data_IF_967425478355
#
_entry.id   IF_967425478355
#
_cell.length_a   1.000
_cell.length_b   1.000
_cell.length_c   1.000
_cell.angle_alpha   90.00
_cell.angle_beta   90.00
_cell.angle_gamma   90.00
#
_symmetry.space_group_name_H-M   'P 1'
#
loop_
_entity.id
_entity.type
_entity.pdbx_description
1 polymer ?
#
# COMPACT_ATOMS: atom_id res chain seq x y z
N UNK A 1 12.63 -0.36 -10.63
CA UNK A 1 11.69 -0.12 -10.06
C UNK A 1 12.54 0.47 -8.21
N UNK A 2 11.55 1.42 -8.01
CA UNK A 2 11.95 1.38 -6.40
C UNK A 2 10.86 0.50 -5.57
N UNK A 3 11.46 -0.69 -5.27
CA UNK A 3 10.66 -1.45 -3.93
C UNK A 3 10.00 -0.41 -2.98
N UNK A 4 10.31 0.67 -2.82
CA UNK A 4 10.06 1.55 -1.35
C UNK A 4 8.52 2.47 -1.53
N UNK A 5 8.54 2.92 -2.60
CA UNK A 5 7.52 3.68 -3.76
C UNK A 5 6.47 2.94 -3.70
N UNK A 6 6.66 1.55 -4.07
CA UNK A 6 5.62 0.81 -4.72
C UNK A 6 4.79 -0.17 -3.19
N UNK A 7 5.67 -0.07 -2.06
CA UNK A 7 5.38 -0.88 -0.84
C UNK A 7 4.84 0.86 -0.03
N UNK A 8 5.44 2.01 -0.13
CA UNK A 8 4.70 2.76 0.08
C UNK A 8 3.29 3.14 0.00
N UNK A 9 2.91 2.81 -1.44
CA UNK A 9 1.82 3.61 -2.22
C UNK A 9 0.78 2.76 -1.93
N UNK A 10 1.56 1.26 -1.59
CA UNK A 10 0.23 0.01 -1.30
C UNK A 10 -0.33 1.01 -0.01
N UNK A 11 0.36 1.03 0.95
CA UNK A 11 0.18 0.94 2.14
C UNK A 11 -0.13 2.23 2.38
N UNK A 12 0.21 3.58 1.70
CA UNK A 12 -0.81 4.31 1.70
C UNK A 12 -1.94 4.37 1.55
N UNK A 13 -2.41 3.94 0.42
CA UNK A 13 -3.64 3.48 -0.33
C UNK A 13 -4.58 2.79 0.53
N UNK A 14 -4.45 1.89 1.23
CA UNK A 14 -4.74 0.97 2.24
C UNK A 14 -5.27 1.67 3.36
N UNK A 15 -4.17 2.92 4.07
CA UNK A 15 -4.53 3.49 4.40
C UNK A 15 -5.75 4.78 4.54
N UNK A 16 -5.87 5.42 3.13
CA UNK A 16 -6.92 5.86 3.11
C UNK A 16 -8.15 4.99 2.84
N UNK A 17 -8.41 3.93 2.68
CA UNK A 17 -9.57 2.88 2.37
C UNK A 17 -9.73 2.65 4.01
N UNK A 18 -8.61 2.50 4.75
CA UNK A 18 -9.62 2.57 6.40
C UNK A 18 -9.90 3.92 6.51
N UNK A 19 -9.44 5.05 6.47
CA UNK A 19 -10.16 6.59 6.48
C UNK A 19 -11.53 6.27 5.85
N UNK A 20 -11.59 6.08 4.87
CA UNK A 20 -12.79 6.76 3.96
C UNK A 20 -13.95 5.83 3.93
N UNK A 21 -13.92 4.24 4.91
CA UNK A 21 -14.54 3.05 5.09
C UNK A 21 -14.95 3.72 6.95
N UNK A 22 -14.72 4.37 7.95
CA UNK A 22 -14.60 4.72 8.94
C UNK A 22 -15.50 6.14 9.14
N UNK A 23 -15.55 6.20 8.25
CA UNK A 23 -16.76 7.44 7.86
C UNK A 23 -15.97 8.64 9.02
N UNK A 24 -14.38 8.85 8.96
CA UNK A 24 -13.79 9.82 9.06
C UNK A 24 -13.69 10.89 8.08
N UNK A 25 -14.81 11.76 7.82
CA UNK A 25 -14.76 12.97 7.24
C UNK A 25 -14.04 13.86 7.26
N UNK A 26 -13.16 14.02 7.79
CA UNK A 26 -11.82 14.41 7.77
C UNK A 26 -10.72 15.02 6.24
N UNK A 27 -11.54 14.83 5.33
CA UNK A 27 -10.69 16.09 4.19
C UNK A 27 -11.67 15.24 3.01
N UNK A 28 -12.69 14.56 2.95
CA UNK A 28 -13.39 14.35 1.27
C UNK A 28 -13.99 16.01 0.46
N UNK A 29 -14.40 17.00 1.13
CA UNK A 29 -14.22 18.40 0.81
C UNK A 29 -13.04 18.70 0.83
N UNK A 30 -11.78 18.59 1.41
CA UNK A 30 -10.83 18.77 0.88
C UNK A 30 -9.89 18.45 -0.51
N UNK A 31 -10.22 17.36 -0.60
CA UNK A 31 -9.86 16.55 -2.07
C UNK A 31 -10.33 16.49 -2.81
N UNK A 32 -12.06 16.94 -3.12
CA UNK A 32 -13.03 17.29 -3.77
C UNK A 32 -12.76 18.62 -4.66
N UNK A 33 -12.59 19.76 -3.89
CA UNK A 33 -12.28 20.61 -3.92
C UNK A 33 -10.66 20.63 -4.47
N UNK A 34 -9.58 19.78 -4.75
CA UNK A 34 -8.64 19.48 -5.15
C UNK A 34 -8.82 19.11 -6.30
N UNK A 35 -9.26 17.46 -6.91
CA UNK A 35 -9.72 16.66 -7.68
C UNK A 35 -10.89 17.18 -8.63
N UNK A 36 -11.40 18.05 -8.26
CA UNK A 36 -13.10 18.05 -8.70
C UNK A 36 -14.15 17.51 -8.31
N UNK A 37 -15.22 17.73 -8.65
CA UNK A 37 -16.36 16.77 -8.59
C UNK A 37 -16.81 15.65 -8.63
N UNK A 38 -15.51 14.85 -9.24
CA UNK A 38 -15.54 13.79 -10.34
C UNK A 38 -14.99 12.35 -9.55
N UNK A 39 -14.58 12.75 -8.43
CA UNK A 39 -13.71 11.37 -7.46
C UNK A 39 -14.73 10.79 -6.90
N UNK A 40 -15.12 9.64 -8.24
CA UNK A 40 -16.04 8.94 -7.32
C UNK A 40 -15.42 7.93 -5.93
N UNK A 41 -16.72 6.86 -5.49
CA UNK A 41 -16.16 6.28 -4.15
C UNK A 41 -15.29 5.71 -3.90
N UNK A 42 -14.07 5.37 -3.77
CA UNK A 42 -13.94 3.83 -3.99
C UNK A 42 -14.23 2.37 -3.42
N UNK A 43 -14.24 1.88 -4.38
CA UNK A 43 -14.95 0.43 -4.51
C UNK A 43 -14.41 -0.98 -3.99
N UNK A 44 -13.18 -0.13 -3.60
CA UNK A 44 -11.75 -1.18 -2.72
C UNK A 44 -12.05 -1.41 -1.42
N UNK A 45 -12.00 -2.20 -0.85
CA UNK A 45 -12.50 -2.78 0.84
C UNK A 45 -10.82 -2.48 1.47
N UNK A 46 -9.45 -2.89 1.28
CA UNK A 46 -8.86 -3.32 1.30
C UNK A 46 -7.41 -3.69 0.70
N UNK A 47 -6.02 -2.80 0.80
CA UNK A 47 -5.12 -2.76 -0.38
C UNK A 47 -3.84 -3.68 0.38
N UNK A 48 -3.57 -4.89 -0.08
CA UNK A 48 -2.31 -5.65 0.61
C UNK A 48 -0.88 -5.57 -0.16
N UNK A 49 -0.36 -5.38 0.12
CA UNK A 49 1.24 -5.02 -0.05
C UNK A 49 1.72 -6.69 0.07
N UNK A 50 1.99 -7.55 -0.84
CA UNK A 50 2.50 -8.59 -1.17
C UNK A 50 4.51 -8.72 -1.94
N UNK A 51 5.50 -8.86 -1.26
CA UNK A 51 6.76 -8.33 -1.81
C UNK A 51 7.53 -9.88 -1.74
N UNK A 52 7.81 -10.01 -3.85
CA UNK A 52 8.42 -11.38 -3.95
C UNK A 52 10.03 -11.35 -3.76
N UNK A 53 10.22 -12.10 -3.37
CA UNK A 53 12.15 -12.66 -3.89
C UNK A 53 12.54 -12.76 -5.15
N UNK A 54 11.84 -13.11 -6.04
CA UNK A 54 12.06 -13.32 -7.89
C UNK A 54 12.39 -12.23 -8.77
N UNK A 55 12.23 -10.87 -7.96
CA UNK A 55 12.53 -9.65 -8.83
C UNK A 55 13.64 -8.81 -8.02
N UNK A 56 13.27 -7.55 -7.80
CA UNK A 56 14.88 -7.13 -7.88
C UNK A 56 15.44 -7.10 -6.08
N UNK A 57 14.21 -7.10 -5.35
CA UNK A 57 14.39 -7.69 -4.08
C UNK A 57 15.13 -9.00 -3.69
N UNK A 58 16.12 -9.08 -2.83
CA UNK A 58 16.47 -10.05 -2.33
C UNK A 58 16.51 -10.37 -0.80
N UNK A 59 16.34 -11.50 -0.07
CA UNK A 59 16.26 -11.65 1.47
C UNK A 59 16.95 -11.00 2.61
N UNK A 60 18.22 -10.30 1.72
CA UNK A 60 19.08 -9.88 2.60
C UNK A 60 19.17 -7.79 2.04
N UNK A 61 18.52 -7.80 1.40
CA UNK A 61 18.33 -6.37 1.13
C UNK A 61 18.00 -5.44 1.98
N UNK A 62 18.66 -4.89 2.69
CA UNK A 62 18.15 -3.58 3.46
C UNK A 62 16.68 -2.52 3.54
N UNK A 63 15.73 -2.17 4.09
CA UNK A 63 14.93 -0.93 3.57
C UNK A 63 16.10 -0.02 3.76
N UNK A 64 15.84 0.51 2.20
CA UNK A 64 16.99 1.73 1.68
C UNK A 64 16.00 3.07 1.89
N UNK A 65 16.25 3.85 3.63
CA UNK A 65 15.68 4.91 4.12
C UNK A 65 16.04 6.30 3.16
N UNK A 66 17.00 6.13 2.30
CA UNK A 66 17.44 7.34 1.53
C UNK A 66 16.37 6.95 0.05
N UNK A 67 16.13 5.87 -0.22
CA UNK A 67 14.60 6.25 -1.13
C UNK A 67 13.13 6.35 -0.87
N UNK A 68 13.17 6.52 0.28
CA UNK A 68 11.20 7.31 0.99
C UNK A 68 11.33 8.59 0.40
N UNK A 69 9.73 9.01 -0.02
CA UNK A 69 9.72 10.42 -0.49
C UNK A 69 9.92 11.29 0.64
N UNK A 70 10.74 12.30 -0.20
CA UNK A 70 10.94 13.47 1.19
C UNK A 70 9.94 13.70 1.56
N UNK A 71 8.95 14.11 1.29
CA UNK A 71 7.78 15.10 1.52
C UNK A 71 6.90 14.87 2.16
N UNK A 72 7.55 13.05 3.05
CA UNK A 72 6.80 12.07 4.52
C UNK A 72 7.04 12.24 5.18
N UNK A 73 8.31 12.84 5.96
CA UNK A 73 9.15 13.13 7.08
C UNK A 73 8.18 13.94 8.21
N UNK A 74 7.84 12.89 9.34
CA UNK A 74 8.58 11.71 9.42
C UNK A 74 7.34 10.67 9.24
N UNK A 75 8.24 9.56 8.98
CA UNK A 75 7.67 8.02 8.14
C UNK A 75 7.09 7.76 9.48
N UNK A 76 5.88 6.97 9.16
CA UNK A 76 5.10 6.04 9.98
C UNK A 76 5.86 4.35 9.07
N UNK A 77 6.65 3.55 10.26
CA UNK A 77 7.20 2.73 10.01
C UNK A 77 6.52 1.31 9.30
N UNK A 78 5.04 1.17 9.81
CA UNK A 78 4.04 0.65 9.22
C UNK A 78 4.08 0.90 7.83
N UNK A 79 4.18 2.11 7.32
CA UNK A 79 4.58 2.24 5.81
C UNK A 79 4.96 2.20 4.87
N UNK A 80 6.39 1.44 5.40
CA UNK A 80 7.73 1.52 4.64
C UNK A 80 8.00 -0.03 4.58
N UNK A 81 6.81 -1.00 5.21
CA UNK A 81 7.52 -2.11 5.35
C UNK A 81 6.15 -3.13 4.74
N UNK A 82 6.04 -4.09 3.62
CA UNK A 82 5.35 -4.82 2.95
C UNK A 82 4.83 -5.80 4.05
N UNK A 83 3.07 -5.95 3.72
CA UNK A 83 2.41 -7.01 4.75
C UNK A 83 3.04 -8.24 4.96
N UNK A 84 3.66 -8.77 3.59
CA UNK A 84 3.58 -10.32 3.74
C UNK A 84 5.31 -10.18 2.50
N UNK A 85 6.58 -11.15 3.00
CA UNK A 85 7.48 -11.34 1.67
C UNK A 85 7.30 -12.93 1.98
N UNK A 86 7.21 -13.23 0.72
CA UNK A 86 6.94 -14.47 -0.22
C UNK A 86 8.31 -14.87 -1.19
N UNK A 87 8.41 -16.08 -1.65
CA UNK A 87 9.07 -16.65 -2.30
C UNK A 87 9.28 -15.86 -3.82
N UNK A 88 7.74 -16.20 -4.04
CA UNK A 88 7.47 -16.31 -5.83
C UNK A 88 6.16 -15.67 -5.37
N UNK A 89 5.62 -15.40 -7.19
CA UNK A 89 4.66 -15.01 -7.42
C UNK A 89 3.61 -15.79 -7.93
N UNK A 90 3.53 -16.90 -7.61
CA UNK A 90 2.55 -18.59 -7.38
C UNK A 90 2.27 -18.33 -6.03
N UNK A 91 3.55 -18.30 -5.04
CA UNK A 91 3.17 -18.25 -3.40
C UNK A 91 2.16 -16.71 -3.04
N UNK A 92 2.47 -15.68 -3.80
CA UNK A 92 1.87 -14.01 -3.72
C UNK A 92 0.38 -14.26 -4.44
N UNK A 93 0.04 -15.33 -5.35
CA UNK A 93 -1.60 -15.19 -5.32
C UNK A 93 -1.95 -16.25 -4.61
N UNK A 94 -1.20 -17.60 -4.35
CA UNK A 94 -2.14 -17.84 -3.00
C UNK A 94 -2.24 -17.55 -2.11
N UNK A 95 -1.64 -16.88 -1.47
CA UNK A 95 -1.63 -16.14 -0.46
C UNK A 95 -3.12 -14.72 -0.50
N UNK A 96 -3.02 -14.07 -1.50
CA UNK A 96 -3.82 -13.13 -1.78
C UNK A 96 -4.98 -13.96 -2.35
N UNK A 97 -5.41 -15.31 -2.51
CA UNK A 97 -6.72 -15.37 -2.99
C UNK A 97 -7.21 -16.10 -1.34
N UNK A 98 -6.42 -16.51 -0.63
CA UNK A 98 -6.55 -17.44 0.90
C UNK A 98 -6.96 -15.88 1.68
N UNK A 99 -6.63 -14.66 1.52
CA UNK A 99 -6.70 -13.67 2.47
C UNK A 99 -8.60 -12.92 2.02
N UNK A 100 -8.48 -13.16 0.41
CA UNK A 100 -9.88 -13.06 0.05
C UNK A 100 -11.07 -13.93 0.09
N UNK A 101 -10.62 -14.98 1.36
CA UNK A 101 -11.39 -15.94 1.78
C UNK A 101 -11.78 -16.96 0.36
N UNK A 102 -10.99 -16.84 -0.95
CA UNK A 102 -11.85 -17.34 -1.80
C UNK A 102 -11.02 -18.70 -2.24
N UNK A 103 -12.53 -19.43 -2.34
CA UNK A 103 -12.23 -20.88 -1.95
C UNK A 103 -12.51 -21.65 -3.48
#
# INVERSE_FOLDING_TARGET
DNINTDIFGANLYDKYLTRYSKGKETKSRGMEKLLGSNVEAPNVKACISILVETGVHRRDSEFVSEHCPRDFLPLEEGLCRPAFVVKDVGRAINLALKEENFD
#
